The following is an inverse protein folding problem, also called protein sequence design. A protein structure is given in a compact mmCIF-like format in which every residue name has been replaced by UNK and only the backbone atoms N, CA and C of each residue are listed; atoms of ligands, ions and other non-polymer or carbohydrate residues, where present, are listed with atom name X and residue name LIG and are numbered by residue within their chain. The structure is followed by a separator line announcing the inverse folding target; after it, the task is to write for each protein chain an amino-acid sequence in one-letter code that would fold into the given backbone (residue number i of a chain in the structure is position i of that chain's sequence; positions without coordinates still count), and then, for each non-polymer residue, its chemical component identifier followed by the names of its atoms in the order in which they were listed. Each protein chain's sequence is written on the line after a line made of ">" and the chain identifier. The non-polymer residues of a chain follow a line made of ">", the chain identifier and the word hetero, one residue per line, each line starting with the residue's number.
data_IF_491811559394
#
_entry.id   IF_491811559394
#
_cell.length_a   1.000
_cell.length_b   1.000
_cell.length_c   1.000
_cell.angle_alpha   90.00
_cell.angle_beta   90.00
_cell.angle_gamma   90.00
#
_symmetry.space_group_name_H-M   'P 1'
#
loop_
_entity.id
_entity.type
_entity.pdbx_description
1 polymer ?
#
# COMPACT_ATOMS: atom_id res chain seq x y z
N UNK A 1 -13.04 -20.82 -42.14
CA UNK A 1 -12.28 -21.86 -41.18
C UNK A 1 -13.12 -22.56 -40.42
N UNK A 2 -12.69 -23.94 -40.00
CA UNK A 2 -13.67 -24.94 -39.48
C UNK A 2 -13.78 -24.54 -37.93
N UNK A 3 -15.40 -25.20 -37.60
CA UNK A 3 -15.95 -24.68 -36.42
C UNK A 3 -14.54 -26.07 -35.48
N UNK A 4 -14.55 -26.56 -35.86
CA UNK A 4 -13.78 -27.64 -35.07
C UNK A 4 -12.28 -27.28 -34.41
N UNK A 5 -11.95 -26.25 -35.62
CA UNK A 5 -10.28 -26.07 -35.29
C UNK A 5 -10.74 -24.58 -34.13
N UNK A 6 -11.73 -23.66 -34.46
CA UNK A 6 -12.24 -23.02 -33.44
C UNK A 6 -12.29 -23.31 -32.21
N UNK A 7 -13.08 -24.40 -32.22
CA UNK A 7 -12.95 -24.69 -30.68
C UNK A 7 -12.05 -25.28 -29.87
N UNK A 8 -11.32 -25.84 -30.71
CA UNK A 8 -9.57 -26.33 -30.54
C UNK A 8 -8.84 -25.40 -29.87
N UNK A 9 -8.61 -24.20 -30.83
CA UNK A 9 -7.78 -22.94 -30.29
C UNK A 9 -8.64 -22.69 -28.80
N UNK A 10 -10.14 -22.59 -28.87
CA UNK A 10 -10.53 -21.33 -27.52
C UNK A 10 -10.39 -22.43 -26.41
N UNK A 11 -10.50 -23.22 -26.21
CA UNK A 11 -10.10 -24.81 -25.70
C UNK A 11 -8.41 -24.79 -25.47
N UNK A 12 -7.29 -24.19 -25.93
CA UNK A 12 -6.05 -24.21 -25.61
C UNK A 12 -5.59 -22.76 -25.32
N UNK A 13 -6.62 -21.56 -25.31
CA UNK A 13 -6.34 -20.36 -24.68
C UNK A 13 -7.11 -20.35 -23.13
N UNK A 14 -8.26 -21.00 -23.18
CA UNK A 14 -8.73 -21.25 -22.02
C UNK A 14 -8.04 -21.83 -21.09
N UNK A 15 -7.27 -22.49 -21.71
CA UNK A 15 -5.83 -23.28 -20.53
C UNK A 15 -4.95 -22.67 -19.77
N UNK A 16 -4.11 -21.77 -21.34
CA UNK A 16 -3.50 -20.76 -21.00
C UNK A 16 -3.34 -19.68 -20.04
N UNK A 17 -5.01 -19.24 -20.48
CA UNK A 17 -5.17 -18.16 -19.21
C UNK A 17 -5.80 -18.18 -18.41
N UNK A 18 -5.76 -18.33 -17.14
CA UNK A 18 -6.93 -18.54 -16.22
C UNK A 18 -7.58 -17.34 -15.62
N UNK A 19 -8.81 -17.32 -14.83
CA UNK A 19 -9.90 -16.54 -15.19
C UNK A 19 -9.06 -14.97 -14.21
N UNK A 20 -9.47 -13.82 -15.10
CA UNK A 20 -8.84 -12.74 -14.24
C UNK A 20 -9.10 -12.87 -12.60
N UNK A 21 -7.96 -12.68 -11.80
CA UNK A 21 -8.40 -12.46 -10.83
C UNK A 21 -9.13 -11.61 -10.00
N UNK A 22 -10.34 -11.45 -9.03
CA UNK A 22 -11.31 -10.91 -8.50
C UNK A 22 -10.39 -9.60 -8.34
N UNK A 23 -11.03 -8.77 -8.68
CA UNK A 23 -10.94 -7.26 -7.72
C UNK A 23 -10.71 -7.01 -6.15
N UNK A 24 -9.64 -6.46 -6.21
CA UNK A 24 -9.44 -6.20 -4.28
C UNK A 24 -11.06 -5.71 -3.96
N UNK A 25 -11.43 -6.13 -2.61
CA UNK A 25 -12.25 -5.62 -1.88
C UNK A 25 -11.39 -4.58 -0.50
N UNK A 26 -11.50 -3.30 -1.06
CA UNK A 26 -10.67 -2.05 -0.79
C UNK A 26 -11.46 -1.44 0.78
N UNK A 27 -12.79 -2.42 0.94
CA UNK A 27 -13.25 -2.16 2.21
C UNK A 27 -12.91 -3.47 3.49
N UNK A 28 -12.04 -4.15 3.19
CA UNK A 28 -11.77 -5.23 3.61
C UNK A 28 -10.81 -4.85 4.99
N UNK A 29 -9.41 -3.99 4.60
CA UNK A 29 -8.67 -3.80 5.63
C UNK A 29 -8.05 -2.04 5.50
N UNK A 30 -7.90 -1.53 6.19
CA UNK A 30 -7.24 -0.20 6.11
C UNK A 30 -5.36 -0.12 5.15
N UNK A 31 -5.42 -1.51 5.12
CA UNK A 31 -3.69 -1.93 4.75
C UNK A 31 -3.33 -3.23 3.59
N UNK A 32 -2.78 -2.79 2.91
CA UNK A 32 -2.87 -4.21 2.32
C UNK A 32 -1.09 -4.36 1.75
N UNK A 33 -1.08 -5.59 1.31
CA UNK A 33 0.19 -6.01 0.52
C UNK A 33 0.47 -5.96 -0.98
N UNK A 34 1.00 -6.12 -1.74
CA UNK A 34 0.66 -5.72 -3.36
C UNK A 34 2.10 -7.32 -3.51
N UNK A 35 1.62 -7.88 -3.75
CA UNK A 35 2.27 -9.16 -4.62
C UNK A 35 2.10 -8.90 -5.89
N UNK A 36 3.51 -9.17 -6.49
CA UNK A 36 3.33 -9.23 -8.13
C UNK A 36 3.14 -10.15 -8.96
N UNK A 37 3.10 -11.49 -7.79
CA UNK A 37 2.96 -12.84 -8.88
C UNK A 37 2.70 -13.74 -7.76
N UNK A 38 1.29 -14.32 -7.99
CA UNK A 38 0.25 -13.87 -8.60
C UNK A 38 -0.22 -12.24 -7.99
N UNK A 39 -0.41 -11.49 -9.14
CA UNK A 39 -0.80 -9.75 -8.93
C UNK A 39 -1.81 -9.89 -8.56
N UNK A 40 -2.06 -9.24 -6.93
CA UNK A 40 -3.14 -9.34 -5.67
C UNK A 40 -2.85 -8.56 -4.61
N UNK A 41 -3.80 -8.05 -4.22
CA UNK A 41 -3.62 -6.75 -2.76
C UNK A 41 -4.27 -8.09 -1.55
N UNK A 42 -3.25 -8.65 -0.58
CA UNK A 42 -3.71 -9.21 0.79
C UNK A 42 -4.02 -7.97 1.87
N UNK A 43 -4.74 -8.23 2.24
CA UNK A 43 -5.44 -7.21 3.31
C UNK A 43 -4.23 -7.79 4.74
N UNK A 44 -3.96 -6.72 5.11
CA UNK A 44 -3.36 -6.66 6.45
C UNK A 44 -4.10 -6.61 7.69
N UNK A 45 -4.56 -8.01 8.03
CA UNK A 45 -5.86 -7.96 9.41
C UNK A 45 -4.85 -7.07 10.82
N UNK A 46 -4.34 -6.68 11.11
CA UNK A 46 -3.87 -5.88 12.16
C UNK A 46 -2.07 -5.21 11.56
N UNK A 47 -2.50 -3.90 11.51
CA UNK A 47 -1.11 -2.86 10.82
C UNK A 47 -0.59 -2.87 12.37
N UNK A 48 0.84 -2.97 12.26
CA UNK A 48 1.81 -2.13 13.24
C UNK A 48 1.88 -0.60 13.22
N UNK A 49 0.50 -0.20 14.11
CA UNK A 49 0.49 1.06 14.33
C UNK A 49 1.30 1.74 15.23
N UNK A 50 2.33 2.87 15.63
CA UNK A 50 2.70 3.18 16.31
C UNK A 50 1.35 4.64 16.77
N UNK A 51 1.30 5.08 17.75
CA UNK A 51 0.38 5.92 18.66
C UNK A 51 1.57 7.22 18.41
N UNK A 52 0.81 8.61 17.59
CA UNK A 52 1.64 9.95 17.98
C UNK A 52 2.32 10.65 19.41
N UNK A 53 1.40 9.96 20.14
CA UNK A 53 1.68 10.61 21.70
C UNK A 53 2.86 9.90 22.13
N UNK A 54 3.43 8.74 21.73
CA UNK A 54 4.31 7.76 22.00
C UNK A 54 5.53 8.16 21.69
N UNK A 55 5.70 9.13 20.75
CA UNK A 55 6.77 9.73 20.16
C UNK A 55 7.30 11.10 20.78
N UNK A 56 8.53 10.73 21.77
CA UNK A 56 8.66 12.09 22.39
C UNK A 56 10.26 12.58 22.14
N UNK A 57 10.67 13.95 22.56
CA UNK A 57 11.64 14.74 21.75
C UNK A 57 11.64 15.00 20.23
N UNK A 58 10.84 14.37 19.37
CA UNK A 58 10.61 14.25 17.99
C UNK A 58 9.68 15.67 17.31
N UNK A 59 9.26 16.29 18.06
CA UNK A 59 8.13 17.00 18.08
C UNK A 59 7.71 17.89 17.09
N UNK A 60 9.24 18.79 16.69
CA UNK A 60 9.34 19.72 15.58
C UNK A 60 8.97 18.99 14.46
N UNK A 61 9.67 17.28 14.25
CA UNK A 61 9.97 16.94 12.98
C UNK A 61 8.51 16.06 12.74
N UNK A 62 8.00 15.95 13.93
CA UNK A 62 6.34 15.01 13.79
C UNK A 62 5.70 16.17 13.47
N UNK A 63 5.05 17.23 13.96
CA UNK A 63 4.36 18.49 13.29
C UNK A 63 4.59 18.77 12.21
N UNK A 64 5.69 18.93 11.77
CA UNK A 64 6.20 19.25 10.18
C UNK A 64 5.64 18.31 9.33
N UNK A 65 5.95 16.71 9.70
CA UNK A 65 5.54 15.70 8.80
C UNK A 65 4.43 15.27 8.90
N UNK A 66 3.87 15.91 10.30
CA UNK A 66 2.00 15.17 10.12
C UNK A 66 1.01 16.16 9.49
N UNK A 67 1.41 17.60 9.58
CA UNK A 67 0.94 18.67 8.91
C UNK A 67 0.97 18.76 6.93
N UNK A 68 2.16 18.31 6.75
CA UNK A 68 2.70 18.26 5.39
C UNK A 68 1.84 16.81 4.72
N UNK A 69 1.69 15.88 5.33
CA UNK A 69 0.98 14.94 5.24
C UNK A 69 -0.34 15.17 5.37
N UNK A 70 -1.42 15.81 5.96
CA UNK A 70 -2.72 16.06 6.11
C UNK A 70 -2.89 17.31 4.76
N UNK A 71 -1.59 18.19 4.36
CA UNK A 71 -2.10 19.03 3.39
C UNK A 71 -2.26 17.93 2.04
N UNK A 72 -1.41 17.05 1.74
CA UNK A 72 -1.03 16.21 0.72
C UNK A 72 -2.42 15.67 0.54
N UNK A 73 -3.28 14.43 1.98
CA UNK A 73 -4.33 14.05 1.77
C UNK A 73 -5.38 14.59 1.51
N UNK A 74 -5.47 16.10 1.31
CA UNK A 74 -6.25 17.01 1.34
C UNK A 74 -6.22 17.59 -0.03
N UNK A 75 -5.43 17.17 -0.86
CA UNK A 75 -5.17 17.23 -2.30
C UNK A 75 -4.24 18.70 -2.19
N UNK A 76 -4.28 19.36 -1.32
CA UNK A 76 -2.99 20.71 -1.30
C UNK A 76 -1.64 20.29 -1.17
N UNK A 77 -0.88 21.14 -1.82
CA UNK A 77 0.52 21.61 -2.55
C UNK A 77 1.63 20.44 -0.74
N UNK A 78 2.29 19.83 -1.10
CA UNK A 78 2.63 18.88 -0.02
C UNK A 78 4.15 18.12 -0.63
N UNK A 79 5.39 18.70 0.35
CA UNK A 79 6.65 18.31 -0.39
C UNK A 79 7.03 16.87 -0.24
N UNK A 80 8.33 16.21 -0.99
CA UNK A 80 8.82 15.34 -0.37
C UNK A 80 9.61 15.66 0.55
N UNK A 81 9.24 14.49 1.70
CA UNK A 81 10.57 14.43 2.93
C UNK A 81 11.49 13.54 3.20
N UNK A 82 12.89 13.86 3.71
CA UNK A 82 13.82 12.83 3.28
C UNK A 82 13.65 13.16 5.16
N UNK A 83 13.46 11.94 5.58
CA UNK A 83 13.86 11.65 7.27
C UNK A 83 15.17 10.86 7.56
N UNK A 84 16.31 11.83 8.02
CA UNK A 84 17.62 11.40 8.01
C UNK A 84 17.99 11.82 9.69
N UNK A 85 19.18 10.90 10.10
CA UNK A 85 19.29 10.89 11.07
C UNK A 85 20.77 9.80 11.75
N UNK A 86 21.21 8.92 12.92
CA UNK A 86 21.46 8.10 13.25
C UNK A 86 20.80 6.59 13.37
N UNK A 87 21.03 5.47 13.40
CA UNK A 87 20.11 4.33 14.03
C UNK A 87 19.61 4.71 15.46
N UNK A 88 18.26 4.11 15.00
CA UNK A 88 17.81 3.95 16.51
C UNK A 88 17.02 5.40 16.70
N UNK A 89 16.90 6.35 16.00
CA UNK A 89 16.54 7.70 16.09
C UNK A 89 15.31 8.19 15.69
N UNK A 90 14.10 6.96 15.78
CA UNK A 90 12.71 6.87 15.59
C UNK A 90 12.32 7.50 14.04
N UNK A 91 13.04 7.32 12.97
CA UNK A 91 12.65 7.59 11.68
C UNK A 91 11.72 6.98 11.24
N UNK A 92 11.90 5.55 11.34
CA UNK A 92 10.60 4.23 10.88
C UNK A 92 9.54 4.66 11.51
N UNK A 93 9.51 4.91 13.36
CA UNK A 93 8.50 4.83 13.88
C UNK A 93 7.67 6.05 14.02
N UNK A 94 8.30 7.27 13.07
CA UNK A 94 7.73 8.65 13.03
C UNK A 94 6.80 8.17 11.79
N UNK A 95 7.52 7.29 11.04
CA UNK A 95 6.46 7.48 9.68
C UNK A 95 5.43 6.50 9.71
N UNK A 96 5.48 5.58 10.23
CA UNK A 96 4.59 4.70 10.78
C UNK A 96 3.63 5.22 11.87
N UNK A 97 3.98 6.23 12.81
CA UNK A 97 2.74 6.95 13.36
C UNK A 97 2.05 7.85 12.71
N UNK A 98 2.62 8.36 11.66
CA UNK A 98 1.83 9.57 11.29
C UNK A 98 1.05 9.02 10.01
N UNK A 99 0.91 7.83 9.02
CA UNK A 99 0.41 7.30 7.98
C UNK A 99 -1.00 6.50 8.56
N UNK A 100 -0.93 6.62 10.27
CA UNK A 100 -2.30 5.34 10.73
C UNK A 100 -3.31 6.56 11.00
#
# INVERSE_FOLDING_TARGET
>A
MNKKALKRIAAALERISPAPAKAPDFGAADAFVWHVDPDHLEPVAKVNRIALDLLVGVDRARDTLLENTLQFARGLPANNALLWGARGMGKSSLVKAIHA
#
